data_IF_805406210860
#
_entry.id   IF_805406210860
#
_cell.length_a   1.000
_cell.length_b   1.000
_cell.length_c   1.000
_cell.angle_alpha   90.00
_cell.angle_beta   90.00
_cell.angle_gamma   90.00
#
_symmetry.space_group_name_H-M   'P 1'
#
loop_
_entity.id
_entity.type
_entity.pdbx_description
1 polymer ?
#
# COMPACT_ATOMS: atom_id res chain seq x y z
N UNK A 1 0.16 25.91 6.93
CA UNK A 1 -0.02 23.97 7.04
C UNK A 1 1.80 23.87 6.86
N UNK A 2 2.19 23.32 7.63
CA UNK A 2 3.89 23.33 7.46
C UNK A 2 4.08 21.86 6.29
N UNK A 3 4.85 21.69 5.44
CA UNK A 3 5.35 20.73 5.09
C UNK A 3 6.05 19.68 5.37
N UNK A 4 6.45 20.07 6.67
CA UNK A 4 6.94 18.49 7.47
C UNK A 4 5.75 18.18 7.98
N UNK A 5 4.81 18.76 8.80
CA UNK A 5 4.36 17.79 9.00
C UNK A 5 3.04 16.70 8.23
N UNK A 6 2.83 17.05 7.31
CA UNK A 6 2.71 16.35 6.29
C UNK A 6 3.56 14.98 6.12
N UNK A 7 4.77 15.35 5.48
CA UNK A 7 6.41 14.32 5.63
C UNK A 7 6.01 13.23 6.84
N UNK A 8 5.43 14.22 8.15
CA UNK A 8 6.11 13.17 9.36
C UNK A 8 4.50 12.00 9.35
N UNK A 9 3.46 12.74 8.98
CA UNK A 9 2.02 12.35 8.73
C UNK A 9 2.06 10.93 7.65
N UNK A 10 3.08 11.11 6.16
CA UNK A 10 3.26 9.90 5.54
C UNK A 10 4.20 8.66 5.90
N UNK A 11 5.22 9.86 6.25
CA UNK A 11 5.75 8.70 6.76
C UNK A 11 5.83 7.84 8.18
N UNK A 12 4.75 8.40 8.97
CA UNK A 12 3.95 7.21 9.94
C UNK A 12 3.29 6.12 9.64
N UNK A 13 2.88 6.46 8.15
CA UNK A 13 1.92 5.32 7.39
C UNK A 13 2.83 4.10 6.97
N UNK A 14 3.64 5.07 6.74
CA UNK A 14 4.72 4.12 5.40
C UNK A 14 4.95 2.47 6.64
N UNK A 15 5.22 2.87 7.86
CA UNK A 15 5.50 2.10 9.01
C UNK A 15 4.55 1.07 9.52
N UNK A 16 3.56 1.08 9.13
CA UNK A 16 2.24 0.50 9.79
C UNK A 16 2.16 -0.94 8.63
N UNK A 17 1.78 -2.32 9.27
CA UNK A 17 2.02 -3.50 9.27
C UNK A 17 0.43 -3.33 8.59
N UNK A 18 0.10 -3.68 7.26
CA UNK A 18 -1.08 -3.71 6.65
C UNK A 18 -1.99 -5.01 6.26
N UNK A 19 -2.89 -5.52 7.13
CA UNK A 19 -3.75 -6.58 7.35
C UNK A 19 -4.15 -7.03 6.60
N UNK A 20 -4.41 -6.31 5.13
CA UNK A 20 -4.71 -7.06 3.70
C UNK A 20 -3.63 -7.03 2.61
N UNK A 21 -1.97 -6.71 3.06
CA UNK A 21 -1.20 -6.61 2.37
C UNK A 21 -1.35 -5.31 1.32
N UNK A 22 -2.28 -4.37 1.35
CA UNK A 22 -2.44 -3.16 0.80
C UNK A 22 -3.23 -2.02 1.57
N UNK A 23 -3.61 -1.04 1.41
CA UNK A 23 -4.56 -0.01 2.02
C UNK A 23 -4.28 1.33 1.43
N UNK A 24 -5.31 1.83 1.04
CA UNK A 24 -5.23 2.94 0.66
C UNK A 24 -5.60 4.35 1.81
N UNK A 25 -5.44 5.35 1.52
CA UNK A 25 -5.52 6.86 2.06
C UNK A 25 -5.64 7.90 1.26
N UNK A 26 -5.82 8.76 1.83
CA UNK A 26 -6.24 10.38 1.34
C UNK A 26 -7.05 9.85 -0.01
N UNK A 27 -8.28 9.40 0.25
CA UNK A 27 -9.67 9.14 -0.67
C UNK A 27 -8.69 8.47 -1.83
N UNK A 28 -8.12 7.22 -1.76
CA UNK A 28 -7.12 6.56 -3.03
C UNK A 28 -5.99 7.09 -3.44
N UNK A 29 -5.45 8.75 -3.12
CA UNK A 29 -4.62 9.18 -3.65
C UNK A 29 -3.05 8.58 -3.14
N UNK A 30 -2.89 7.77 -1.85
CA UNK A 30 -2.18 7.20 -1.88
C UNK A 30 -2.16 5.80 -1.13
N UNK A 31 -1.40 4.74 -1.50
CA UNK A 31 -1.84 3.22 -1.75
C UNK A 31 0.00 2.67 -0.53
N UNK A 32 -0.26 2.20 0.51
CA UNK A 32 0.62 1.29 1.45
C UNK A 32 0.14 0.03 0.63
N UNK A 33 1.78 -0.46 0.75
CA UNK A 33 1.67 -2.02 0.11
C UNK A 33 2.89 -2.44 0.97
N UNK A 34 2.26 -3.98 1.45
CA UNK A 34 3.24 -4.54 1.98
C UNK A 34 3.07 -6.68 2.03
N UNK A 35 4.55 -7.02 1.63
CA UNK A 35 4.48 -7.87 0.58
C UNK A 35 5.08 -9.05 1.44
N UNK A 36 4.91 -8.71 2.69
CA UNK A 36 5.32 -10.21 3.38
C UNK A 36 4.26 -10.20 4.23
N UNK A 37 3.69 -11.79 4.01
CA UNK A 37 3.03 -12.17 4.90
C UNK A 37 3.13 -12.52 6.51
N UNK A 38 2.27 -12.83 7.37
CA UNK A 38 2.35 -13.06 8.31
C UNK A 38 4.09 -12.57 8.82
N UNK A 39 4.02 -11.25 9.16
CA UNK A 39 5.73 -10.37 8.89
C UNK A 39 6.11 -10.60 10.58
N UNK A 40 7.43 -11.21 10.60
CA UNK A 40 8.21 -11.67 11.82
C UNK A 40 7.54 -12.41 12.53
N UNK A 41 6.03 -13.45 12.06
CA UNK A 41 5.45 -14.69 12.60
C UNK A 41 4.23 -13.92 13.55
N UNK A 42 4.20 -12.65 13.99
CA UNK A 42 3.59 -11.98 14.93
C UNK A 42 2.54 -11.20 14.70
N UNK A 43 2.22 -11.12 13.61
CA UNK A 43 0.89 -10.59 12.71
C UNK A 43 0.37 -11.25 11.58
N UNK A 44 -1.18 -11.31 11.86
CA UNK A 44 -1.57 -12.57 10.59
C UNK A 44 -1.83 -11.58 9.29
N UNK A 45 -0.97 -10.82 8.66
CA UNK A 45 -1.04 -9.71 7.48
C UNK A 45 -1.26 -10.54 6.30
N UNK A 46 -1.37 -10.44 5.26
CA UNK A 46 -1.39 -11.00 4.10
C UNK A 46 -0.04 -10.18 3.33
N UNK A 47 0.40 -11.07 2.44
CA UNK A 47 1.24 -10.19 1.43
C UNK A 47 0.69 -9.76 0.21
N UNK A 48 0.64 -8.55 0.04
CA UNK A 48 0.13 -7.65 -1.58
C UNK A 48 1.06 -8.06 -2.40
N UNK A 49 0.65 -7.75 -3.49
CA UNK A 49 1.56 -7.48 -4.95
C UNK A 49 0.28 -6.39 -5.93
N UNK A 50 1.12 -5.30 -6.46
CA UNK A 50 0.64 -4.27 -7.22
C UNK A 50 1.13 -4.39 -8.76
N UNK A 51 -0.06 -4.70 -9.84
CA UNK A 51 0.13 -4.95 -11.16
C UNK A 51 -0.33 -3.70 -11.86
N UNK A 52 0.49 -2.81 -12.44
CA UNK A 52 0.00 -1.69 -13.14
C UNK A 52 0.09 -1.54 -14.65
N UNK A 53 -1.21 -1.91 -15.42
CA UNK A 53 -0.97 -1.71 -16.79
C UNK A 53 -0.92 -0.61 -17.76
N UNK A 54 -1.02 -0.43 -19.17
CA UNK A 54 -0.71 0.12 -20.19
C UNK A 54 -1.57 1.53 -19.95
N UNK A 55 -2.77 1.28 -19.61
CA UNK A 55 -3.61 2.30 -19.31
C UNK A 55 -4.24 3.13 -17.96
N UNK A 56 -2.56 2.52 -17.26
CA UNK A 56 -2.25 3.09 -15.70
C UNK A 56 -3.54 2.28 -14.49
N UNK A 57 -4.15 1.70 -15.25
CA UNK A 57 -5.03 0.37 -14.42
C UNK A 57 -4.41 -0.43 -13.05
N UNK A 58 -4.71 -0.21 -11.96
CA UNK A 58 -3.71 -0.63 -11.22
C UNK A 58 -4.62 -2.06 -10.42
N UNK A 59 -4.08 -3.45 -10.49
CA UNK A 59 -4.57 -4.28 -9.99
C UNK A 59 -3.61 -5.26 -8.50
N UNK A 60 -4.19 -5.01 -8.05
CA UNK A 60 -3.83 -6.06 -6.17
C UNK A 60 -4.29 -7.24 -5.98
N UNK A 61 -2.95 -7.92 -5.60
CA UNK A 61 -3.18 -9.79 -4.94
C UNK A 61 -2.60 -9.82 -3.92
N UNK A 62 -3.66 -10.45 -3.70
CA UNK A 62 -3.54 -10.53 -2.20
C UNK A 62 -4.09 -12.00 -1.92
N UNK A 63 -3.23 -13.48 -1.38
CA UNK A 63 -3.71 -14.71 -0.94
C UNK A 63 -4.57 -15.14 -1.99
N UNK A 64 -3.75 -14.71 -3.39
CA UNK A 64 -4.83 -15.91 -4.56
C UNK A 64 -5.54 -14.85 -5.17
N UNK A 65 -6.44 -13.97 -4.16
CA UNK A 65 -7.33 -13.04 -5.52
C UNK A 65 -6.96 -11.71 -5.53
N UNK A 66 -7.66 -11.60 -6.83
CA UNK A 66 -7.06 -10.39 -7.42
C UNK A 66 -8.40 -9.08 -7.10
N UNK A 67 -8.09 -7.68 -7.02
CA UNK A 67 -9.26 -6.75 -6.73
C UNK A 67 -8.51 -5.75 -7.71
N UNK A 68 -9.28 -5.11 -8.70
CA UNK A 68 -8.77 -4.42 -9.47
C UNK A 68 -9.52 -2.75 -9.16
N UNK A 69 -8.56 -1.61 -9.43
CA UNK A 69 -9.22 -0.52 -9.05
C UNK A 69 -8.39 0.45 -10.36
N UNK A 70 -9.76 1.15 -10.41
CA UNK A 70 -9.24 2.62 -11.48
C UNK A 70 -8.49 3.85 -10.29
N UNK A 71 -7.59 3.60 -10.91
CA UNK A 71 -6.52 4.55 -10.09
C UNK A 71 -6.45 6.10 -10.67
N UNK A 72 -6.73 7.11 -10.17
CA UNK A 72 -6.64 8.36 -10.75
C UNK A 72 -5.13 8.65 -10.94
N UNK A 73 -4.84 9.78 -11.40
CA UNK A 73 -2.93 9.64 -12.33
C UNK A 73 -2.26 10.27 -11.18
N UNK A 74 -2.36 10.95 -9.81
CA UNK A 74 -1.79 11.22 -9.06
C UNK A 74 -1.65 9.98 -7.45
N UNK A 75 -1.17 9.27 -7.79
CA UNK A 75 -0.86 7.81 -7.06
C UNK A 75 0.62 7.81 -6.35
N UNK A 76 0.38 8.20 -5.20
CA UNK A 76 1.95 7.56 -4.44
C UNK A 76 2.34 6.11 -4.23
N UNK A 77 2.95 5.59 -4.81
CA UNK A 77 3.51 4.20 -4.10
C UNK A 77 4.39 4.01 -3.29
N UNK A 78 3.76 3.49 -1.86
CA UNK A 78 4.84 3.28 -0.61
C UNK A 78 5.08 1.88 -0.38
N UNK A 79 6.65 1.65 -0.57
CA UNK A 79 7.04 0.17 0.04
C UNK A 79 7.27 0.17 1.39
N UNK A 80 6.72 -0.28 2.30
CA UNK A 80 7.31 -0.79 3.79
C UNK A 80 8.16 -2.20 3.23
N UNK A 81 9.32 -2.04 3.20
CA UNK A 81 10.43 -3.28 3.57
C UNK A 81 11.05 -2.85 4.62
N UNK A 82 10.85 -3.94 5.52
CA UNK A 82 11.48 -3.90 6.80
C UNK A 82 12.27 -5.17 7.02
N UNK A 83 13.76 -5.42 6.50
CA UNK A 83 14.40 -6.01 6.90
C UNK A 83 13.88 -7.43 8.25
#
# INVERSE_FOLDING_TARGET
MNILSRVLDVLSILFQVVEDGYEFFAKRQLVTLFSAPNYCGEFDNAGGMMSVDETLMCSFQVRGNTVVHNLFEEIFMVFSFKK
#
